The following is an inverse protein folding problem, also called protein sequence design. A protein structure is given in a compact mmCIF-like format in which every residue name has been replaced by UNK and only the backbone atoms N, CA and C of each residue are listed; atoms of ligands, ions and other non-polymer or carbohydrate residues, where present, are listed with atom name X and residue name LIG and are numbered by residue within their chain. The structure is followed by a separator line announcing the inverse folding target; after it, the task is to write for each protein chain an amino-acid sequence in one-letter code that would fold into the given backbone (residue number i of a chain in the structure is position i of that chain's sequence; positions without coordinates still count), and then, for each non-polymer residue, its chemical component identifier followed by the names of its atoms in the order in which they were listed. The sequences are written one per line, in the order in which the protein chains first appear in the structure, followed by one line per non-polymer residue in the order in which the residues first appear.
data_IF_929383969001
#
_entry.id   IF_929383969001
#
_cell.length_a   1.000
_cell.length_b   1.000
_cell.length_c   1.000
_cell.angle_alpha   90.00
_cell.angle_beta   90.00
_cell.angle_gamma   90.00
#
_symmetry.space_group_name_H-M   'P 1'
#
loop_
_entity.id
_entity.type
_entity.pdbx_description
1 polymer ?
#
# COMPACT_ATOMS: atom_id res chain seq x y z
N UNK A 1 14.32 -4.72 19.75
CA UNK A 1 14.09 -4.05 19.83
C UNK A 1 13.99 -2.59 18.82
N UNK A 2 14.83 -2.69 17.99
CA UNK A 2 14.57 -1.74 16.86
C UNK A 2 13.45 -1.58 15.54
N UNK A 3 12.37 -1.16 15.93
CA UNK A 3 11.40 -1.18 14.88
C UNK A 3 11.58 0.42 14.47
N UNK A 4 12.02 0.50 12.86
CA UNK A 4 11.97 1.57 12.78
C UNK A 4 10.69 1.73 11.09
N UNK A 5 10.88 3.34 10.75
CA UNK A 5 10.69 3.25 9.32
C UNK A 5 11.52 3.94 8.46
N UNK A 6 12.19 3.19 7.56
CA UNK A 6 13.14 4.11 6.87
C UNK A 6 12.80 4.46 5.49
N UNK A 7 13.91 4.49 4.74
CA UNK A 7 13.82 5.18 3.17
C UNK A 7 14.08 3.88 2.48
N UNK A 8 13.84 3.33 1.48
CA UNK A 8 14.65 1.97 0.97
C UNK A 8 16.14 1.97 0.63
N UNK A 9 16.69 0.89 0.08
CA UNK A 9 17.89 1.01 -0.07
C UNK A 9 17.98 -0.32 -0.92
N UNK A 10 19.06 -0.06 -2.03
CA UNK A 10 18.86 -1.20 -3.18
C UNK A 10 19.39 -2.96 -2.43
N UNK A 11 20.17 -3.14 -1.06
CA UNK A 11 20.10 -4.17 -0.31
C UNK A 11 18.99 -4.45 0.31
N UNK A 12 17.24 -3.56 0.37
CA UNK A 12 16.49 -4.83 0.63
C UNK A 12 14.99 -4.93 -0.55
N UNK A 13 16.33 -5.00 -1.52
CA UNK A 13 15.11 -5.36 -2.97
C UNK A 13 15.10 -7.07 -2.63
N UNK A 14 15.81 -7.92 -2.39
CA UNK A 14 15.25 -9.51 -2.57
C UNK A 14 14.17 -8.88 -1.18
N UNK A 15 14.20 -8.61 -0.23
CA UNK A 15 13.00 -8.67 0.93
C UNK A 15 11.94 -8.44 0.48
N UNK A 16 12.20 -6.97 0.11
CA UNK A 16 10.60 -6.26 -0.09
C UNK A 16 10.03 -6.81 -1.45
N UNK A 17 10.87 -7.39 -2.22
CA UNK A 17 10.04 -8.16 -3.46
C UNK A 17 9.37 -9.23 -2.85
N UNK A 18 9.61 -10.19 -1.59
CA UNK A 18 9.25 -11.29 -1.34
C UNK A 18 8.26 -10.81 -0.45
N UNK A 19 8.39 -9.86 0.24
CA UNK A 19 6.70 -9.32 1.26
C UNK A 19 6.02 -9.04 0.12
N UNK A 20 5.92 -8.61 -1.20
CA UNK A 20 5.37 -8.83 -1.86
C UNK A 20 4.11 -9.77 -2.63
N UNK A 21 5.40 -10.31 -2.88
CA UNK A 21 4.96 -11.67 -3.66
C UNK A 21 4.11 -12.30 -2.83
N UNK A 22 4.51 -12.56 -1.43
CA UNK A 22 3.82 -13.05 -0.59
C UNK A 22 2.91 -12.34 0.03
N UNK A 23 2.52 -11.36 0.29
CA UNK A 23 1.21 -10.68 0.51
C UNK A 23 0.35 -10.81 -0.51
N UNK A 24 0.79 -10.54 -1.94
CA UNK A 24 -0.07 -10.45 -2.99
C UNK A 24 -0.72 -11.68 -3.36
N UNK A 25 0.05 -12.79 -2.85
CA UNK A 25 -0.70 -14.30 -3.01
C UNK A 25 -2.07 -14.49 -2.07
N UNK A 26 -1.33 -13.94 -1.18
CA UNK A 26 -2.29 -14.32 0.14
C UNK A 26 -3.93 -13.32 0.01
N UNK A 27 -3.30 -11.86 -0.44
CA UNK A 27 -4.67 -10.98 -0.64
C UNK A 27 -5.73 -11.34 -1.84
N UNK A 28 -5.36 -11.70 -3.25
CA UNK A 28 -5.72 -11.77 -4.48
C UNK A 28 -5.92 -12.66 -4.99
N UNK A 29 -6.71 -13.77 -4.19
CA UNK A 29 -6.87 -15.25 -4.41
C UNK A 29 -8.21 -15.39 -5.33
N UNK A 30 -8.49 -14.65 -5.97
CA UNK A 30 -9.38 -14.13 -6.58
C UNK A 30 -9.04 -13.06 -8.05
N UNK A 31 -7.90 -13.29 -8.21
CA UNK A 31 -6.70 -12.70 -9.40
C UNK A 31 -6.04 -14.15 -9.80
N UNK A 32 -6.74 -14.61 -11.10
CA UNK A 32 -5.75 -15.61 -11.48
C UNK A 32 -4.71 -15.28 -11.89
N UNK A 33 -4.00 -14.07 -12.33
CA UNK A 33 -3.07 -13.36 -12.91
C UNK A 33 -2.07 -13.88 -11.31
N UNK A 34 -2.53 -13.18 -10.80
CA UNK A 34 -1.86 -13.52 -9.16
C UNK A 34 -1.25 -14.62 -9.02
N UNK A 35 -2.27 -15.45 -9.08
CA UNK A 35 -2.10 -16.68 -8.56
C UNK A 35 -0.79 -17.75 -9.28
N UNK A 36 -0.71 -17.49 -10.62
CA UNK A 36 0.18 -17.72 -11.83
C UNK A 36 1.69 -16.84 -11.46
N UNK A 37 1.90 -15.72 -11.23
CA UNK A 37 2.57 -14.51 -11.00
C UNK A 37 3.98 -15.05 -9.90
N UNK A 38 4.95 -15.36 -10.86
CA UNK A 38 6.37 -16.16 -9.81
C UNK A 38 7.10 -14.61 -8.97
N UNK A 39 7.82 -15.21 -8.46
CA UNK A 39 8.99 -14.49 -7.69
C UNK A 39 10.06 -13.91 -8.84
N UNK A 40 10.23 -14.54 -9.85
CA UNK A 40 11.06 -14.00 -11.03
C UNK A 40 10.70 -12.87 -11.43
N UNK A 41 9.32 -12.93 -11.70
CA UNK A 41 8.15 -12.02 -12.99
C UNK A 41 8.12 -10.81 -11.76
N UNK A 42 8.23 -10.95 -10.22
CA UNK A 42 7.83 -10.21 -9.37
C UNK A 42 9.05 -8.91 -8.99
N UNK A 43 10.64 -10.16 -9.69
CA UNK A 43 11.62 -9.30 -8.86
C UNK A 43 11.77 -8.26 -10.64
N UNK A 44 11.26 -8.43 -11.84
CA UNK A 44 11.55 -7.49 -12.91
C UNK A 44 10.38 -7.00 -12.59
N UNK A 45 9.23 -7.10 -12.34
CA UNK A 45 8.42 -5.97 -12.25
C UNK A 45 9.03 -4.28 -11.76
N UNK A 46 9.26 -5.06 -10.02
CA UNK A 46 10.20 -4.44 -9.22
C UNK A 46 11.24 -3.36 -9.71
N UNK A 47 12.03 -4.27 -10.18
CA UNK A 47 13.27 -3.33 -10.99
C UNK A 47 12.83 -2.31 -12.02
N UNK A 48 11.76 -2.94 -13.09
CA UNK A 48 12.24 -2.03 -14.43
C UNK A 48 10.57 -0.58 -14.41
N UNK A 49 10.04 -1.27 -13.61
CA UNK A 49 8.28 -0.29 -12.72
C UNK A 49 8.16 0.00 -11.45
N UNK A 50 8.91 -0.39 -10.65
CA UNK A 50 8.59 0.47 -9.20
C UNK A 50 9.22 1.26 -8.16
N UNK A 51 11.20 0.84 -8.57
CA UNK A 51 11.96 1.20 -8.18
C UNK A 51 11.96 2.74 -8.85
N UNK A 52 12.10 2.63 -9.85
CA UNK A 52 12.32 3.81 -11.11
C UNK A 52 10.81 5.18 -11.15
N UNK A 53 10.39 4.30 -10.51
CA UNK A 53 9.12 5.39 -10.65
C UNK A 53 8.26 6.07 -9.32
N UNK A 54 8.76 5.37 -8.36
CA UNK A 54 8.55 5.24 -7.19
C UNK A 54 9.44 5.55 -5.90
N UNK A 55 8.84 6.69 -4.87
CA UNK A 55 9.76 7.26 -3.51
C UNK A 55 9.31 6.00 -2.87
N UNK A 56 10.05 4.72 -2.34
CA UNK A 56 10.05 3.60 -1.23
C UNK A 56 10.54 4.03 0.10
N UNK A 57 9.70 3.29 1.02
CA UNK A 57 9.72 3.22 2.34
C UNK A 57 9.99 1.85 3.05
N UNK A 58 10.48 1.91 3.39
CA UNK A 58 10.75 -0.14 4.33
C UNK A 58 10.70 -0.02 6.20
N UNK A 59 9.91 -0.62 6.43
CA UNK A 59 9.69 -0.82 7.78
C UNK A 59 10.18 -2.00 8.09
N UNK A 60 10.94 -1.50 9.42
CA UNK A 60 11.79 -3.10 9.73
C UNK A 60 11.12 -3.20 11.53
N UNK A 61 11.99 -4.58 11.76
CA UNK A 61 12.01 -4.85 13.26
C UNK A 61 13.25 -5.87 12.92
N UNK A 62 14.02 -5.63 14.07
CA UNK A 62 15.49 -6.20 14.15
C UNK A 62 16.13 -6.23 13.06
N UNK A 63 16.01 -5.04 12.02
CA UNK A 63 16.77 -4.87 10.85
C UNK A 63 16.46 -5.71 9.93
N UNK A 64 14.86 -6.47 10.28
CA UNK A 64 14.49 -7.28 8.96
C UNK A 64 13.69 -6.67 8.65
N UNK A 65 13.24 -6.51 7.16
CA UNK A 65 11.79 -5.73 6.53
C UNK A 65 10.87 -6.62 6.60
N UNK A 66 10.06 -5.81 7.17
CA UNK A 66 8.61 -6.77 7.34
C UNK A 66 7.38 -6.16 6.54
N UNK A 67 7.64 -4.69 5.77
CA UNK A 67 6.31 -4.44 5.52
C UNK A 67 7.08 -2.86 4.47
N UNK A 68 6.31 -2.76 3.74
CA UNK A 68 7.02 -1.60 2.82
C UNK A 68 5.74 -0.23 1.84
N UNK A 69 6.07 0.40 1.43
CA UNK A 69 5.22 1.34 1.04
C UNK A 69 5.69 1.92 -0.50
N UNK A 70 5.25 2.52 -1.49
CA UNK A 70 5.64 2.62 -2.60
C UNK A 70 4.93 4.19 -2.81
N UNK A 71 5.25 5.18 -3.09
CA UNK A 71 4.30 6.68 -3.27
C UNK A 71 4.97 6.63 -4.50
N UNK A 72 4.18 7.65 -5.40
CA UNK A 72 4.53 8.63 -6.52
C UNK A 72 3.61 9.66 -6.21
N UNK A 73 4.36 11.07 -5.61
CA UNK A 73 3.41 11.87 -4.68
C UNK A 73 3.00 11.26 -3.97
N UNK A 74 1.56 11.80 -4.14
CA UNK A 74 0.45 11.45 -2.94
C UNK A 74 -0.15 10.49 -3.25
N UNK A 75 0.10 9.84 -4.07
CA UNK A 75 -0.77 8.25 -4.61
C UNK A 75 0.19 7.10 -3.94
N UNK A 76 -0.62 6.68 -3.23
CA UNK A 76 -0.21 5.07 -2.56
C UNK A 76 -0.40 4.19 -3.87
N UNK A 77 0.77 4.24 -3.98
CA UNK A 77 0.96 3.30 -5.26
C UNK A 77 0.99 1.39 -4.81
N UNK A 78 2.03 1.38 -3.68
CA UNK A 78 1.47 -0.10 -2.62
C UNK A 78 1.83 0.26 -1.51
N UNK A 79 1.07 -0.55 -0.55
CA UNK A 79 1.37 -0.62 0.41
C UNK A 79 1.07 -2.02 0.98
N UNK A 80 2.43 -3.21 1.56
CA UNK A 80 2.22 -4.00 1.62
C UNK A 80 3.05 -4.42 2.92
N UNK A 81 2.54 -5.37 3.71
CA UNK A 81 2.56 -5.84 5.14
C UNK A 81 2.56 -7.71 4.96
N UNK A 82 4.30 -8.20 5.58
CA UNK A 82 4.54 -9.53 5.10
C UNK A 82 3.59 -9.83 5.91
N UNK A 83 2.83 -11.50 5.56
CA UNK A 83 1.61 -11.87 5.94
C UNK A 83 1.83 -12.53 7.42
N UNK A 84 2.97 -13.28 7.99
CA UNK A 84 3.32 -13.10 8.88
C UNK A 84 3.44 -11.89 10.21
N UNK A 85 3.42 -10.77 9.76
CA UNK A 85 3.61 -9.54 10.63
C UNK A 85 2.39 -8.75 10.54
N UNK A 86 1.15 -9.55 9.30
CA UNK A 86 0.01 -8.54 9.94
C UNK A 86 -0.53 -8.47 11.09
N UNK A 87 -1.64 -7.55 11.36
CA UNK A 87 -2.58 -7.40 12.38
C UNK A 87 -1.41 -6.79 13.49
N UNK A 88 -0.50 -6.30 13.17
CA UNK A 88 0.59 -5.58 14.42
C UNK A 88 0.84 -4.50 14.01
N UNK A 89 0.06 -3.72 13.52
CA UNK A 89 0.10 -2.18 13.36
C UNK A 89 1.35 -1.68 12.54
N UNK A 90 1.42 -2.59 11.47
CA UNK A 90 2.48 -2.01 10.19
C UNK A 90 2.26 -1.05 9.19
N UNK A 91 1.29 -1.38 8.64
CA UNK A 91 0.12 -0.71 8.11
C UNK A 91 -0.48 0.52 8.81
N UNK A 92 -0.85 0.76 9.62
CA UNK A 92 -1.25 1.88 10.27
C UNK A 92 0.14 2.63 10.52
N UNK A 93 0.99 2.29 10.92
CA UNK A 93 2.52 3.13 10.87
C UNK A 93 2.88 3.43 9.79
N UNK A 94 2.71 2.88 8.61
CA UNK A 94 3.11 3.14 6.71
C UNK A 94 2.23 4.22 6.59
N UNK A 95 0.63 4.37 6.61
CA UNK A 95 -0.24 5.14 6.48
C UNK A 95 0.09 6.84 7.83
N UNK A 96 0.27 6.40 8.34
CA UNK A 96 0.45 7.48 9.20
C UNK A 96 1.83 7.98 8.94
N UNK A 97 3.15 7.43 8.94
CA UNK A 97 3.87 7.82 8.21
C UNK A 97 3.63 8.52 6.58
N UNK A 98 3.16 7.84 5.51
CA UNK A 98 2.32 8.60 4.14
C UNK A 98 1.43 10.10 4.82
N UNK A 99 1.11 10.05 5.41
CA UNK A 99 0.20 11.25 6.16
C UNK A 99 0.89 13.12 6.16
N UNK A 100 2.26 12.11 7.35
CA UNK A 100 2.95 13.17 7.79
C UNK A 100 4.06 13.64 6.47
N UNK A 101 3.93 12.64 5.29
CA UNK A 101 4.51 13.24 4.26
C UNK A 101 4.03 14.08 3.53
N UNK A 102 2.56 13.90 3.01
CA UNK A 102 2.03 14.68 2.05
C UNK A 102 0.63 14.87 2.73
N UNK A 103 0.72 16.04 3.87
CA UNK A 103 -0.64 15.99 4.88
C UNK A 103 -1.73 16.91 4.50
N UNK A 104 -1.43 17.35 2.92
CA UNK A 104 -2.79 18.35 2.23
C UNK A 104 -4.29 16.61 1.77
N UNK A 105 -2.91 15.58 1.73
CA UNK A 105 -4.39 14.15 1.25
C UNK A 105 -3.25 13.24 0.54
N UNK A 106 -3.87 12.23 0.36
CA UNK A 106 -3.46 11.14 -0.48
C UNK A 106 -4.57 10.39 -0.82
N UNK A 107 -4.43 9.92 -2.57
CA UNK A 107 -4.90 8.95 -3.30
C UNK A 107 -4.44 7.72 -3.42
N UNK A 108 -5.17 6.65 -3.16
CA UNK A 108 -4.77 4.72 -3.98
C UNK A 108 -6.07 4.45 -4.77
N UNK A 109 -5.67 3.33 -5.18
CA UNK A 109 -6.93 2.44 -5.50
C UNK A 109 -6.63 1.17 -4.91
N UNK A 110 -7.61 0.42 -4.73
CA UNK A 110 -7.79 -1.46 -3.86
C UNK A 110 -9.07 -1.79 -4.59
N UNK A 111 -8.71 -3.42 -4.74
CA UNK A 111 -10.08 -4.02 -5.63
C UNK A 111 -11.31 -3.73 -4.77
N UNK A 112 -12.43 -3.67 -5.21
CA UNK A 112 -13.65 -3.79 -4.45
C UNK A 112 -13.88 -4.69 -3.47
N UNK A 113 -13.01 -6.63 -4.44
CA UNK A 113 -13.46 -7.30 -3.51
C UNK A 113 -12.49 -7.90 -2.41
N UNK A 114 -11.35 -6.70 -1.88
CA UNK A 114 -10.72 -6.99 -0.87
C UNK A 114 -11.38 -6.10 -0.12
N UNK A 115 -12.22 -6.67 0.55
CA UNK A 115 -12.73 -6.49 1.55
C UNK A 115 -12.28 -5.87 3.26
N UNK A 116 -11.04 -6.33 3.35
CA UNK A 116 -10.10 -6.10 4.73
C UNK A 116 -9.10 -4.44 4.06
N UNK A 117 -8.93 -4.70 3.06
CA UNK A 117 -8.04 -3.36 2.06
C UNK A 117 -8.88 -2.41 2.82
N UNK A 118 -9.87 -2.69 1.97
CA UNK A 118 -11.46 -1.15 2.01
C UNK A 118 -11.65 -1.16 3.56
N UNK A 119 -11.66 -1.87 4.70
CA UNK A 119 -12.15 -1.81 6.21
C UNK A 119 -10.85 -0.56 6.34
N UNK A 120 -9.49 -1.34 6.05
CA UNK A 120 -8.54 -0.64 6.86
C UNK A 120 -8.04 0.79 6.11
N UNK A 121 -8.02 0.83 5.19
CA UNK A 121 -8.46 2.23 4.43
C UNK A 121 -9.39 3.43 5.27
N UNK A 122 -10.66 2.82 5.02
CA UNK A 122 -11.63 3.84 5.59
C UNK A 122 -11.29 3.97 7.41
N UNK A 123 -11.41 2.70 7.90
CA UNK A 123 -10.16 3.52 9.12
C UNK A 123 -9.14 4.76 9.46
N UNK A 124 -8.20 4.56 8.65
CA UNK A 124 -7.86 5.95 8.51
C UNK A 124 -8.35 6.61 7.66
N UNK A 125 -9.55 6.96 7.44
CA UNK A 125 -10.06 8.30 7.04
C UNK A 125 -10.23 8.94 5.49
N UNK A 126 -9.72 7.53 5.07
CA UNK A 126 -10.03 7.11 3.26
C UNK A 126 -11.25 7.02 3.35
N UNK A 127 -12.07 7.78 2.10
CA UNK A 127 -12.91 7.80 1.58
C UNK A 127 -13.05 7.11 0.16
N UNK A 128 -14.30 6.18 -0.07
CA UNK A 128 -14.47 5.98 -1.56
C UNK A 128 -15.12 6.92 -2.21
N UNK A 129 -14.61 7.74 -3.58
CA UNK A 129 -14.34 8.49 -4.67
C UNK A 129 -15.24 8.22 -5.77
N UNK A 130 -14.63 6.89 -6.18
CA UNK A 130 -15.28 6.37 -8.04
C UNK A 130 -14.98 4.65 -7.38
N UNK A 131 -15.95 4.46 -8.15
CA UNK A 131 -16.32 2.46 -8.58
C UNK A 131 -15.77 2.56 -9.91
N UNK A 132 -14.59 1.48 -10.13
CA UNK A 132 -14.42 1.34 -11.57
C UNK A 132 -13.77 -0.06 -12.29
N UNK A 133 -13.09 0.11 -13.14
CA UNK A 133 -12.38 -1.81 -13.59
C UNK A 133 -11.07 -1.39 -13.44
N UNK A 134 -9.83 -1.72 -13.06
CA UNK A 134 -8.75 -1.75 -12.99
C UNK A 134 -7.49 -1.59 -14.63
N UNK A 135 -6.46 -1.28 -15.09
CA UNK A 135 -6.11 -1.83 -16.22
C UNK A 135 -5.65 -2.98 -16.09
N UNK A 136 -5.80 -3.32 -17.53
CA UNK A 136 -5.31 -4.95 -17.95
C UNK A 136 -3.62 -4.83 -17.40
N UNK A 137 -3.25 -6.14 -16.87
CA UNK A 137 -4.04 -7.15 -17.12
C UNK A 137 -4.71 -7.82 -16.15
N UNK A 138 -5.17 -6.82 -15.05
CA UNK A 138 -5.76 -7.41 -14.16
C UNK A 138 -7.20 -7.31 -14.49
N UNK A 139 -7.59 -5.51 -14.60
CA UNK A 139 -9.28 -5.48 -15.33
C UNK A 139 -10.65 -6.00 -14.54
N UNK A 140 -9.38 -5.50 -13.37
CA UNK A 140 -10.57 -6.37 -12.22
C UNK A 140 -11.59 -5.19 -11.44
N UNK A 141 -12.44 -5.07 -10.84
CA UNK A 141 -13.38 -4.17 -10.40
C UNK A 141 -12.58 -3.08 -8.83
N UNK A 142 -12.19 -2.71 -9.38
CA UNK A 142 -11.21 -1.84 -8.16
C UNK A 142 -11.94 -0.22 -7.54
N UNK A 143 -11.68 0.50 -7.04
CA UNK A 143 -12.31 1.97 -5.60
C UNK A 143 -10.92 2.42 -5.92
N UNK A 144 -11.70 4.17 -5.85
CA UNK A 144 -10.58 4.69 -5.70
C UNK A 144 -10.88 5.52 -4.55
N UNK A 145 -9.75 5.67 -3.40
CA UNK A 145 -9.97 6.20 -2.18
C UNK A 145 -9.29 7.72 -1.92
N UNK A 146 -9.59 8.59 -1.28
CA UNK A 146 -9.17 9.75 -1.43
C UNK A 146 -9.10 9.96 0.33
N UNK A 147 -7.95 10.57 1.10
CA UNK A 147 -8.04 11.32 2.09
C UNK A 147 -7.99 12.98 1.99
N UNK A 148 -8.47 13.41 2.68
CA UNK A 148 -8.58 14.47 3.13
C UNK A 148 -8.32 15.38 4.07
N UNK A 149 -7.88 15.61 5.14
CA UNK A 149 -7.95 16.18 6.23
C UNK A 149 -8.72 17.40 6.15
N UNK A 150 -8.36 18.73 5.56
CA UNK A 150 -9.39 19.92 5.54
C UNK A 150 -10.32 19.68 5.29
N UNK A 151 -10.88 18.47 4.57
CA UNK A 151 -12.63 18.61 4.42
C UNK A 151 -13.10 17.93 5.49
N UNK A 152 -12.40 16.74 6.64
CA UNK A 152 -12.82 16.53 7.74
C UNK A 152 -12.99 17.96 8.66
N UNK A 153 -11.77 18.86 8.68
CA UNK A 153 -11.88 19.59 9.65
C UNK A 153 -13.07 20.84 9.61
N UNK A 154 -13.03 21.02 7.77
CA UNK A 154 -14.37 21.78 7.45
C UNK A 154 -15.89 21.30 7.62
N UNK A 155 -15.63 19.98 7.88
CA UNK A 155 -17.33 19.20 7.74
C UNK A 155 -16.84 19.30 9.65
N UNK A 156 -16.51 19.19 10.46
CA UNK A 156 -16.21 19.28 11.66
C UNK A 156 -17.33 21.06 12.63
N UNK A 157 -16.53 21.37 11.66
CA UNK A 157 -17.11 23.01 11.83
C UNK A 157 -17.88 23.26 11.56
N UNK A 158 -19.04 22.57 10.73
CA UNK A 158 -20.04 22.51 10.06
C UNK A 158 -21.24 22.19 10.71
N UNK A 159 -20.96 20.83 11.61
CA UNK A 159 -21.53 19.95 12.20
C UNK A 159 -21.79 20.93 14.02
N UNK A 160 -20.95 21.73 14.32
CA UNK A 160 -21.06 22.33 15.21
C UNK A 160 -22.14 23.28 15.25
#
# INVERSE_FOLDING_TARGET
MAERIRPYRPADESTVVGVWHRAGQAAYTFLPTWQQFTLGEAHQVFQQVIVSHCELWVATREALVVAYLALKKSYIDRLYVDPPEQRSGWGSRLIEHAKALYPEGLELHTHQESLGARAFYERHGFVAVRFGISPPPESAPDVEYHWRPNADIAMRVRGE
#
